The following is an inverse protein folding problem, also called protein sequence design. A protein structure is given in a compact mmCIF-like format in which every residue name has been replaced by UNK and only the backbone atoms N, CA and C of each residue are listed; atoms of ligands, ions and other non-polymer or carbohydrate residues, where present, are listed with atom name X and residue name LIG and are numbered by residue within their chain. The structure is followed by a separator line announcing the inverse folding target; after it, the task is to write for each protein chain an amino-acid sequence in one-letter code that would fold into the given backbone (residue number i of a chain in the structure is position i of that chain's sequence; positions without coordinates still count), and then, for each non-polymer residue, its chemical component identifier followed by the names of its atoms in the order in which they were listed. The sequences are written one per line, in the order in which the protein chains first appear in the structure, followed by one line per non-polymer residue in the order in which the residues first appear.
data_IF_641788711048
#
_entry.id   IF_641788711048
#
_cell.length_a   1.000
_cell.length_b   1.000
_cell.length_c   1.000
_cell.angle_alpha   90.00
_cell.angle_beta   90.00
_cell.angle_gamma   90.00
#
_symmetry.space_group_name_H-M   'P 1'
#
loop_
_entity.id
_entity.type
_entity.pdbx_description
1 polymer ?
#
# COMPACT_ATOMS: atom_id res chain seq x y z
N UNK A 1 53.20 -67.35 27.94
CA UNK A 1 52.72 -65.74 28.50
C UNK A 1 53.84 -64.46 27.81
N UNK A 2 52.87 -63.36 27.94
CA UNK A 2 53.76 -62.21 27.52
C UNK A 2 53.77 -61.81 25.80
N UNK A 3 53.18 -60.67 25.21
CA UNK A 3 52.92 -59.33 24.63
C UNK A 3 52.75 -59.64 23.18
N UNK A 4 51.27 -60.05 23.15
CA UNK A 4 50.97 -59.85 22.06
C UNK A 4 49.45 -59.37 22.19
N UNK A 5 48.63 -58.98 23.18
CA UNK A 5 47.72 -58.27 23.91
C UNK A 5 47.42 -57.10 24.46
N UNK A 6 48.65 -56.35 24.14
CA UNK A 6 48.67 -54.79 24.52
C UNK A 6 48.97 -53.57 22.63
N UNK A 7 49.21 -54.40 21.61
CA UNK A 7 49.23 -53.21 20.40
C UNK A 7 47.60 -52.87 19.79
N UNK A 8 46.73 -53.82 20.04
CA UNK A 8 45.54 -53.67 19.58
C UNK A 8 44.24 -52.88 20.12
N UNK A 9 44.72 -52.51 21.35
CA UNK A 9 43.55 -51.46 22.27
C UNK A 9 44.01 -50.41 22.46
N UNK A 10 45.32 -49.72 21.66
CA UNK A 10 45.87 -48.54 21.30
C UNK A 10 45.67 -47.71 20.21
N UNK A 11 45.49 -48.50 19.51
CA UNK A 11 45.19 -47.79 18.30
C UNK A 11 43.67 -47.77 17.50
N UNK A 12 42.60 -47.65 18.83
CA UNK A 12 41.30 -47.94 18.50
C UNK A 12 40.63 -46.78 19.39
N UNK A 13 41.31 -46.59 20.25
CA UNK A 13 41.42 -45.53 21.33
C UNK A 13 42.08 -43.80 20.81
N UNK A 14 42.95 -43.91 20.09
CA UNK A 14 43.37 -43.21 19.46
C UNK A 14 43.03 -42.57 18.25
N UNK A 15 42.14 -43.41 17.31
CA UNK A 15 41.31 -43.16 16.13
C UNK A 15 40.09 -42.93 16.88
N UNK A 16 39.21 -43.37 18.04
CA UNK A 16 38.37 -42.67 18.55
C UNK A 16 38.55 -41.28 19.01
N UNK A 17 39.25 -41.31 19.18
CA UNK A 17 39.62 -39.59 20.24
C UNK A 17 39.81 -38.31 18.58
N UNK A 18 40.40 -38.87 17.65
CA UNK A 18 40.32 -38.33 16.56
C UNK A 18 38.80 -38.15 16.03
N UNK A 19 38.24 -38.84 15.79
CA UNK A 19 36.84 -38.65 15.60
C UNK A 19 35.85 -37.88 16.61
N UNK A 20 36.36 -38.09 17.56
CA UNK A 20 35.33 -36.97 18.52
C UNK A 20 35.54 -35.21 18.54
N UNK A 21 37.10 -35.29 18.44
CA UNK A 21 37.81 -33.87 18.09
C UNK A 21 37.66 -33.38 16.65
N UNK A 22 37.02 -34.02 15.94
CA UNK A 22 36.49 -33.53 14.17
C UNK A 22 34.95 -33.55 14.56
N UNK A 23 33.98 -34.07 15.18
CA UNK A 23 32.82 -34.01 15.31
C UNK A 23 32.25 -32.53 16.23
N UNK A 24 33.68 -31.78 17.02
CA UNK A 24 33.51 -30.74 17.78
C UNK A 24 34.17 -29.40 17.19
N UNK A 25 35.32 -29.64 16.21
CA UNK A 25 35.32 -28.44 15.83
C UNK A 25 34.57 -28.06 14.30
N UNK A 26 33.83 -29.19 13.33
CA UNK A 26 32.94 -29.10 12.84
C UNK A 26 31.65 -28.02 13.39
N UNK A 27 30.73 -28.55 14.65
CA UNK A 27 29.27 -27.94 14.92
C UNK A 27 29.78 -26.53 15.53
N UNK A 28 31.33 -26.20 15.99
CA UNK A 28 31.37 -24.53 16.24
C UNK A 28 31.51 -23.75 15.37
N UNK A 29 32.29 -24.01 14.10
CA UNK A 29 31.94 -23.35 13.04
C UNK A 29 30.56 -23.13 12.15
N UNK A 30 29.97 -24.16 12.12
CA UNK A 30 28.54 -24.39 11.25
C UNK A 30 27.42 -23.60 12.28
N UNK A 31 27.83 -23.46 13.68
CA UNK A 31 26.66 -22.25 14.63
C UNK A 31 26.75 -20.60 14.44
N UNK A 32 26.30 -20.30 13.88
CA UNK A 32 26.60 -19.01 13.13
C UNK A 32 26.13 -18.19 14.15
N UNK A 33 25.27 -18.06 15.32
CA UNK A 33 25.05 -17.31 16.59
C UNK A 33 26.72 -16.90 17.05
N UNK A 34 27.89 -17.87 16.81
CA UNK A 34 28.77 -17.44 17.18
C UNK A 34 29.94 -16.04 16.70
N UNK A 35 28.99 -15.76 15.36
CA UNK A 35 29.66 -14.16 14.56
C UNK A 35 29.09 -13.67 14.87
N UNK A 36 27.59 -13.25 15.22
CA UNK A 36 27.29 -11.59 15.97
C UNK A 36 28.34 -11.06 16.73
N UNK A 37 28.44 -9.92 16.23
CA UNK A 37 29.32 -8.71 16.70
C UNK A 37 30.48 -8.91 16.04
N UNK A 38 30.84 -9.79 15.16
CA UNK A 38 32.42 -9.89 14.57
C UNK A 38 31.90 -9.22 12.85
N UNK A 39 32.69 -9.26 12.75
CA UNK A 39 32.98 -8.64 10.93
C UNK A 39 32.74 -9.68 10.43
N UNK A 40 32.19 -9.52 9.15
CA UNK A 40 31.68 -10.64 7.66
C UNK A 40 33.41 -11.25 7.45
N UNK A 41 34.38 -10.64 7.27
CA UNK A 41 35.97 -10.96 6.64
C UNK A 41 36.56 -12.48 8.10
N UNK A 42 35.56 -12.09 9.39
CA UNK A 42 35.88 -13.28 10.59
C UNK A 42 35.03 -13.92 10.61
N UNK A 43 33.91 -14.02 9.81
CA UNK A 43 32.95 -15.02 9.73
C UNK A 43 33.46 -15.84 8.50
N UNK A 44 33.37 -15.30 7.11
CA UNK A 44 34.15 -16.14 5.89
C UNK A 44 34.97 -16.93 6.31
N UNK A 45 36.35 -16.80 7.25
CA UNK A 45 37.48 -17.24 7.35
C UNK A 45 37.25 -18.21 8.30
N UNK A 46 36.17 -18.42 9.19
CA UNK A 46 36.06 -19.49 10.08
C UNK A 46 34.94 -20.58 9.50
N UNK A 47 33.77 -20.11 8.99
CA UNK A 47 32.99 -20.63 8.44
C UNK A 47 32.61 -21.13 6.88
N UNK A 48 34.04 -20.74 6.17
CA UNK A 48 34.49 -21.37 5.45
C UNK A 48 32.94 -20.97 4.19
N UNK A 49 32.33 -19.65 4.77
CA UNK A 49 31.34 -19.47 3.97
C UNK A 49 31.93 -18.13 2.33
N UNK A 50 31.34 -18.37 1.17
CA UNK A 50 31.61 -17.10 0.17
C UNK A 50 30.52 -15.95 0.54
N UNK A 51 30.82 -14.78 1.30
CA UNK A 51 29.90 -14.07 1.65
C UNK A 51 30.01 -12.71 0.31
N UNK A 52 28.63 -12.88 -0.55
CA UNK A 52 29.20 -11.56 -1.29
C UNK A 52 28.27 -10.48 -0.96
N UNK A 53 28.44 -9.15 -1.23
CA UNK A 53 28.15 -8.18 -0.17
C UNK A 53 26.90 -7.67 -1.77
N UNK A 54 25.75 -7.94 -1.03
CA UNK A 54 24.56 -7.60 -2.75
C UNK A 54 23.55 -6.21 -2.16
N UNK A 55 24.29 -5.55 -0.91
CA UNK A 55 23.76 -4.02 -0.22
C UNK A 55 24.77 -3.13 0.87
N UNK A 56 24.52 -2.64 1.35
CA UNK A 56 25.59 -1.82 1.89
C UNK A 56 25.04 -2.71 3.45
N UNK A 57 25.84 -3.24 3.62
CA UNK A 57 25.97 -4.14 5.19
C UNK A 57 24.83 -5.59 4.82
N UNK A 58 24.71 -5.86 3.43
CA UNK A 58 23.76 -6.97 3.26
C UNK A 58 25.08 -8.19 2.30
N UNK A 59 25.27 -9.27 3.11
CA UNK A 59 26.15 -10.35 2.56
C UNK A 59 25.33 -11.79 2.21
N UNK A 60 25.20 -12.34 1.06
CA UNK A 60 24.64 -13.44 0.86
C UNK A 60 25.77 -14.26 0.03
N UNK A 61 25.65 -15.55 0.70
CA UNK A 61 26.26 -16.93 0.09
C UNK A 61 25.09 -18.03 -0.42
N UNK A 62 25.39 -17.97 -2.18
CA UNK A 62 24.62 -18.62 -2.67
C UNK A 62 23.17 -19.32 -2.37
N UNK A 63 22.06 -18.64 -2.20
CA UNK A 63 20.71 -19.08 -1.88
C UNK A 63 20.96 -19.78 -0.28
N UNK A 64 21.88 -19.80 0.42
CA UNK A 64 22.48 -20.88 1.58
C UNK A 64 22.17 -20.13 2.98
N UNK A 65 23.24 -18.87 2.92
CA UNK A 65 22.57 -17.97 4.15
C UNK A 65 22.93 -16.62 3.52
N UNK A 66 22.32 -15.42 4.25
CA UNK A 66 22.33 -13.81 4.56
C UNK A 66 22.84 -13.78 5.97
N UNK A 67 24.02 -12.50 6.01
CA UNK A 67 24.22 -11.82 6.91
C UNK A 67 24.17 -10.46 6.95
N UNK A 68 23.54 -9.65 8.02
CA UNK A 68 23.72 -7.97 7.62
C UNK A 68 24.55 -7.95 8.82
N UNK A 69 25.31 -6.72 8.37
CA UNK A 69 26.75 -6.54 9.27
C UNK A 69 27.21 -4.69 8.45
N UNK A 70 25.39 -4.15 8.82
CA UNK A 70 25.74 -2.74 8.50
C UNK A 70 26.98 -1.79 9.33
N UNK A 71 27.56 -1.74 10.44
CA UNK A 71 28.72 -1.19 11.16
C UNK A 71 29.79 -2.05 10.66
N UNK A 72 29.74 -3.04 9.91
CA UNK A 72 30.83 -4.00 10.08
C UNK A 72 31.21 -4.84 11.20
N UNK A 73 30.04 -5.06 11.83
CA UNK A 73 29.64 -6.12 12.34
C UNK A 73 28.54 -6.96 12.48
N UNK A 74 28.35 -8.03 12.35
CA UNK A 74 27.18 -8.56 12.16
C UNK A 74 26.31 -8.84 12.77
N UNK A 75 24.87 -7.83 13.12
CA UNK A 75 23.82 -7.97 14.01
C UNK A 75 22.67 -9.30 13.55
N UNK A 76 22.38 -9.87 12.26
CA UNK A 76 21.36 -10.79 11.90
C UNK A 76 22.10 -11.98 10.74
N UNK A 77 21.28 -12.98 10.88
CA UNK A 77 21.49 -13.94 10.32
C UNK A 77 20.53 -14.82 10.02
N UNK A 78 20.46 -15.14 8.37
CA UNK A 78 19.42 -15.86 7.82
C UNK A 78 19.55 -17.52 7.32
N UNK A 79 19.11 -18.34 7.91
CA UNK A 79 19.20 -19.24 6.80
C UNK A 79 18.15 -20.01 6.44
N UNK A 80 18.81 -20.22 4.69
CA UNK A 80 17.34 -20.32 3.47
C UNK A 80 17.31 -22.24 3.66
N UNK A 81 16.62 -22.17 2.93
CA UNK A 81 16.65 -23.52 2.74
C UNK A 81 17.28 -24.61 2.89
N UNK A 82 18.42 -24.08 1.31
CA UNK A 82 19.70 -24.81 1.40
C UNK A 82 20.92 -24.25 2.12
N UNK A 83 20.51 -24.26 3.51
CA UNK A 83 21.90 -23.80 4.40
C UNK A 83 22.28 -24.97 4.72
N UNK A 84 22.08 -26.06 4.54
CA UNK A 84 23.38 -26.88 4.85
C UNK A 84 23.20 -27.63 5.82
N UNK A 85 24.32 -27.54 6.64
CA UNK A 85 24.81 -27.57 7.94
C UNK A 85 24.77 -26.46 9.03
N UNK A 86 25.00 -25.43 8.31
CA UNK A 86 24.83 -24.25 9.25
C UNK A 86 23.20 -24.06 10.39
N UNK A 87 23.57 -23.36 11.53
CA UNK A 87 22.66 -23.77 12.81
C UNK A 87 22.81 -21.93 13.05
N UNK A 88 21.41 -22.03 13.72
CA UNK A 88 21.50 -20.71 14.74
C UNK A 88 20.87 -20.95 15.86
N UNK A 89 22.11 -20.66 16.81
CA UNK A 89 21.29 -21.63 18.62
C UNK A 89 20.82 -23.17 18.77
N UNK A 90 21.99 -23.66 17.37
CA UNK A 90 21.50 -25.43 17.61
C UNK A 90 20.44 -25.71 16.61
N UNK A 91 19.82 -24.58 15.95
CA UNK A 91 18.68 -24.95 15.04
C UNK A 91 18.76 -24.93 13.73
N UNK A 92 19.05 -25.71 13.33
CA UNK A 92 18.98 -25.84 11.64
C UNK A 92 18.39 -26.55 10.74
N UNK A 93 18.01 -26.70 9.24
CA UNK A 93 17.92 -26.76 8.45
C UNK A 93 16.81 -28.02 8.73
N UNK A 94 15.71 -28.53 8.46
CA UNK A 94 14.73 -29.97 8.50
C UNK A 94 14.85 -30.65 9.48
N UNK A 95 15.17 -29.82 11.10
CA UNK A 95 14.98 -29.32 12.36
C UNK A 95 13.94 -30.00 12.39
N UNK A 96 12.83 -30.71 13.30
CA UNK A 96 11.62 -30.91 14.10
C UNK A 96 11.35 -29.65 14.89
N UNK A 97 10.09 -28.96 15.26
CA UNK A 97 9.66 -28.29 15.73
C UNK A 97 9.98 -28.50 17.01
N UNK A 98 9.19 -29.88 17.85
CA UNK A 98 9.71 -30.34 19.21
C UNK A 98 11.21 -30.19 19.46
N UNK A 99 12.17 -30.33 18.76
CA UNK A 99 13.85 -30.23 18.91
C UNK A 99 14.26 -28.75 18.65
N UNK A 100 13.32 -28.47 17.52
CA UNK A 100 13.77 -26.68 18.14
C UNK A 100 13.56 -25.89 19.24
N UNK A 101 12.60 -26.17 19.73
CA UNK A 101 11.38 -26.04 20.93
C UNK A 101 12.91 -26.16 22.01
N UNK A 102 13.19 -27.22 22.29
CA UNK A 102 14.28 -27.48 23.31
C UNK A 102 15.03 -26.63 22.80
N UNK A 103 15.86 -26.35 22.77
CA UNK A 103 17.05 -25.66 22.14
C UNK A 103 16.66 -24.16 22.78
N UNK A 104 15.46 -23.49 22.65
CA UNK A 104 15.05 -22.48 22.64
C UNK A 104 14.41 -21.94 23.81
N UNK A 105 13.55 -22.60 24.29
CA UNK A 105 12.85 -22.24 25.42
C UNK A 105 13.76 -21.54 26.52
N UNK A 106 14.74 -21.96 26.47
CA UNK A 106 15.56 -21.42 27.96
C UNK A 106 16.41 -20.31 27.48
N UNK A 107 16.24 -19.80 25.77
CA UNK A 107 16.89 -18.55 25.54
C UNK A 107 15.27 -17.37 25.28
N UNK A 108 14.65 -17.98 24.67
CA UNK A 108 13.91 -17.37 24.03
C UNK A 108 12.31 -17.46 24.63
N UNK A 109 12.18 -18.47 25.39
CA UNK A 109 11.10 -18.78 26.69
C UNK A 109 10.51 -19.52 25.23
N UNK A 110 8.67 -19.08 25.19
CA UNK A 110 7.52 -19.54 24.62
C UNK A 110 7.88 -18.84 23.13
N UNK A 111 7.36 -19.11 21.42
CA UNK A 111 6.76 -18.19 20.93
C UNK A 111 6.17 -16.99 21.69
N UNK A 112 5.74 -15.60 20.90
CA UNK A 112 4.90 -14.93 20.91
C UNK A 112 4.05 -14.50 19.97
N UNK A 113 4.16 -15.54 18.62
CA UNK A 113 3.01 -15.06 17.74
C UNK A 113 3.60 -16.33 16.44
N UNK A 114 2.55 -16.54 15.47
CA UNK A 114 2.94 -17.95 14.77
C UNK A 114 1.64 -17.46 13.40
N UNK A 115 2.27 -17.51 12.00
CA UNK A 115 1.85 -17.20 10.56
C UNK A 115 2.01 -18.34 10.06
N UNK A 116 0.20 -18.90 9.52
CA UNK A 116 0.72 -19.61 8.43
C UNK A 116 0.52 -19.41 6.95
N UNK A 117 1.44 -20.35 6.04
CA UNK A 117 1.63 -19.88 4.70
C UNK A 117 -0.05 -20.04 4.24
N UNK A 118 -0.25 -19.16 2.76
CA UNK A 118 -1.52 -19.25 1.98
C UNK A 118 -1.86 -20.63 1.65
N UNK A 119 -0.94 -21.20 1.05
CA UNK A 119 -1.33 -22.80 0.84
C UNK A 119 -0.89 -23.86 1.67
N UNK A 120 -1.50 -23.09 2.84
CA UNK A 120 -1.01 -24.22 4.11
C UNK A 120 -0.16 -24.92 4.26
N UNK A 121 1.01 -24.91 3.67
CA UNK A 121 2.79 -25.59 3.15
C UNK A 121 3.45 -25.67 4.42
N UNK A 122 3.70 -24.47 4.74
CA UNK A 122 4.24 -23.63 6.02
C UNK A 122 4.23 -22.89 7.03
N UNK A 123 4.49 -22.86 8.01
CA UNK A 123 3.90 -22.61 9.30
C UNK A 123 5.57 -21.63 10.34
N UNK A 124 5.05 -20.42 10.16
CA UNK A 124 6.15 -19.16 11.10
C UNK A 124 5.97 -19.35 12.37
N UNK A 125 7.24 -19.04 13.38
CA UNK A 125 6.51 -19.05 14.43
C UNK A 125 7.91 -18.16 15.22
N UNK A 126 7.44 -16.59 15.31
CA UNK A 126 8.16 -15.99 16.12
C UNK A 126 8.65 -15.95 17.82
N UNK A 127 9.77 -15.66 17.79
CA UNK A 127 10.40 -15.26 19.33
C UNK A 127 11.29 -14.55 19.73
N UNK A 128 10.97 -13.44 20.61
CA UNK A 128 11.62 -12.48 21.10
C UNK A 128 11.79 -12.26 23.03
N UNK A 129 13.42 -12.32 22.88
CA UNK A 129 14.14 -12.30 24.25
C UNK A 129 14.88 -11.07 24.45
N UNK A 130 15.27 -10.44 25.36
CA UNK A 130 16.36 -9.19 25.91
C UNK A 130 16.65 -9.09 24.38
N UNK A 131 16.02 -8.18 23.44
CA UNK A 131 16.78 -7.80 22.26
C UNK A 131 17.01 -8.88 21.29
N UNK A 132 16.52 -10.20 21.38
CA UNK A 132 17.34 -11.11 20.50
C UNK A 132 15.48 -11.60 19.58
N UNK A 133 15.63 -11.26 18.25
CA UNK A 133 14.64 -11.67 17.59
C UNK A 133 15.08 -13.19 16.74
N UNK A 134 14.02 -13.72 16.78
CA UNK A 134 14.32 -15.21 16.07
C UNK A 134 13.33 -15.56 15.11
N UNK A 135 12.41 -15.64 14.20
CA UNK A 135 11.87 -16.63 13.43
C UNK A 135 12.11 -17.53 12.62
N UNK A 136 10.94 -18.93 12.59
CA UNK A 136 11.75 -20.07 12.11
C UNK A 136 10.17 -20.76 11.36
N UNK A 137 10.55 -20.94 10.33
CA UNK A 137 9.62 -21.56 9.11
C UNK A 137 9.72 -22.59 8.97
N UNK A 138 8.75 -23.29 9.38
CA UNK A 138 8.69 -25.10 9.24
C UNK A 138 7.04 -25.33 8.13
N UNK A 139 7.58 -26.71 7.80
CA UNK A 139 6.73 -27.39 6.92
C UNK A 139 5.78 -27.55 7.48
N UNK A 140 4.62 -27.45 7.09
CA UNK A 140 2.88 -28.13 7.50
C UNK A 140 2.85 -29.46 8.38
N UNK A 141 3.65 -30.28 7.25
CA UNK A 141 3.14 -31.71 6.81
C UNK A 141 4.30 -32.40 8.02
N UNK A 142 5.44 -32.04 8.74
CA UNK A 142 6.37 -32.61 9.34
C UNK A 142 6.89 -31.66 10.15
N UNK A 143 6.42 -30.65 10.20
CA UNK A 143 6.87 -29.58 11.07
C UNK A 143 8.86 -29.34 11.17
N UNK A 144 9.01 -29.52 10.24
CA UNK A 144 10.22 -29.63 9.91
C UNK A 144 10.94 -28.07 9.62
N UNK A 145 12.08 -27.35 10.00
CA UNK A 145 12.75 -26.47 10.07
C UNK A 145 12.94 -26.24 8.27
N UNK A 146 12.15 -25.10 7.52
CA UNK A 146 12.49 -24.73 5.95
C UNK A 146 13.47 -23.57 5.63
N UNK A 147 13.64 -22.56 6.96
CA UNK A 147 14.60 -21.61 7.30
C UNK A 147 14.18 -20.94 8.97
N UNK A 148 14.92 -20.02 8.99
CA UNK A 148 15.35 -19.42 10.09
C UNK A 148 16.01 -17.88 9.93
N UNK A 149 15.64 -16.74 10.49
CA UNK A 149 16.57 -15.74 10.62
C UNK A 149 16.69 -15.32 11.84
N UNK A 150 17.73 -14.94 12.40
CA UNK A 150 17.93 -14.22 13.79
C UNK A 150 18.73 -12.83 13.66
N UNK A 151 17.72 -11.89 14.79
CA UNK A 151 18.74 -10.59 14.82
C UNK A 151 18.78 -10.12 16.02
N UNK A 152 19.55 -9.67 16.69
CA UNK A 152 20.79 -9.22 17.47
C UNK A 152 20.96 -7.87 17.65
N UNK A 153 19.79 -6.99 18.53
CA UNK A 153 20.54 -5.73 18.87
C UNK A 153 21.80 -5.29 19.79
N UNK A 154 22.69 -5.00 18.80
CA UNK A 154 24.20 -4.65 19.62
C UNK A 154 24.27 -3.54 19.32
N UNK A 155 23.22 -2.58 19.20
CA UNK A 155 23.39 -1.23 19.76
C UNK A 155 23.54 -1.28 21.63
N UNK A 156 24.40 -0.71 22.06
CA UNK A 156 23.59 0.07 23.58
C UNK A 156 23.50 1.13 23.15
N UNK A 157 21.80 1.46 23.47
CA UNK A 157 21.56 2.76 23.45
C UNK A 157 21.25 3.56 24.42
N UNK A 158 22.58 4.32 24.98
CA UNK A 158 22.05 5.56 25.62
C UNK A 158 20.71 6.21 24.82
N UNK A 159 20.26 6.96 25.35
CA UNK A 159 18.47 7.48 25.07
C UNK A 159 19.00 8.79 23.83
N UNK A 160 18.75 8.72 22.56
CA UNK A 160 18.57 9.03 21.55
C UNK A 160 17.73 8.69 20.30
N UNK A 161 16.42 8.96 19.84
CA UNK A 161 15.71 8.67 18.78
C UNK A 161 16.13 9.13 17.41
N UNK A 162 16.17 7.91 16.67
CA UNK A 162 15.92 8.24 15.18
C UNK A 162 17.61 8.13 15.01
N UNK A 163 18.47 6.92 14.29
CA UNK A 163 19.14 6.85 13.33
C UNK A 163 19.52 5.12 13.63
N UNK A 164 18.87 4.12 13.03
CA UNK A 164 19.53 2.98 12.81
C UNK A 164 18.80 1.49 12.05
N UNK A 165 18.05 2.10 11.38
CA UNK A 165 17.09 0.97 10.73
C UNK A 165 17.23 0.73 9.06
N UNK A 166 18.43 0.64 8.32
CA UNK A 166 18.26 0.58 7.18
C UNK A 166 18.56 -0.75 7.18
N UNK A 167 17.97 -1.49 6.25
CA UNK A 167 17.97 -3.13 6.01
C UNK A 167 16.99 -3.84 7.15
N UNK A 168 15.96 -3.21 7.63
CA UNK A 168 14.57 -3.72 8.67
C UNK A 168 13.85 -3.99 7.57
N UNK A 169 13.48 -5.16 7.50
CA UNK A 169 12.54 -6.00 6.65
C UNK A 169 11.17 -5.00 6.92
N UNK A 170 10.41 -4.78 6.20
CA UNK A 170 9.29 -3.76 6.49
C UNK A 170 7.81 -5.08 6.05
N UNK A 171 8.25 -5.47 4.96
CA UNK A 171 7.52 -6.17 3.82
C UNK A 171 7.90 -7.22 2.97
N UNK A 172 7.24 -8.09 2.97
CA UNK A 172 7.59 -9.76 2.15
C UNK A 172 5.92 -9.44 1.06
N UNK A 173 6.17 -9.37 -0.19
CA UNK A 173 4.92 -9.68 -1.53
C UNK A 173 5.89 -10.39 -2.13
N UNK A 174 5.09 -11.73 -2.03
CA UNK A 174 5.33 -13.29 -2.70
C UNK A 174 6.85 -13.50 -2.05
N UNK A 175 8.09 -13.56 -3.13
CA UNK A 175 9.44 -13.52 -2.92
C UNK A 175 9.98 -11.90 -2.75
N UNK A 176 9.50 -11.18 -2.96
CA UNK A 176 10.00 -9.63 -2.78
C UNK A 176 9.86 -9.19 -1.44
N UNK A 177 11.20 -8.63 -1.41
CA UNK A 177 11.64 -7.78 -0.06
C UNK A 177 11.31 -6.82 -0.09
N UNK A 178 10.76 -5.76 0.85
CA UNK A 178 10.68 -4.24 1.03
C UNK A 178 11.16 -3.81 2.64
N UNK A 179 12.66 -3.37 2.43
CA UNK A 179 13.24 -2.48 3.25
C UNK A 179 12.66 -1.24 3.82
N UNK A 180 12.89 -0.73 5.41
CA UNK A 180 12.89 0.99 6.17
C UNK A 180 13.51 1.61 4.89
N UNK A 181 13.89 1.87 4.05
CA UNK A 181 14.58 2.58 3.47
C UNK A 181 13.82 2.92 2.29
N UNK A 182 13.23 1.52 1.60
CA UNK A 182 12.49 1.92 0.32
C UNK A 182 10.84 2.41 1.22
N UNK A 183 10.40 2.12 2.32
CA UNK A 183 9.27 2.57 2.89
C UNK A 183 8.96 3.78 3.23
N UNK A 184 10.28 4.24 3.47
CA UNK A 184 10.31 5.84 4.20
C UNK A 184 10.42 6.83 2.84
N UNK A 185 11.03 6.34 1.73
CA UNK A 185 10.79 6.66 0.61
C UNK A 185 9.03 6.83 0.20
N UNK A 186 8.37 6.44 -0.07
CA UNK A 186 6.82 6.55 0.30
C UNK A 186 6.54 7.11 1.22
N UNK A 187 6.44 6.67 2.53
CA UNK A 187 5.72 7.46 3.90
C UNK A 187 6.47 8.90 3.84
N UNK A 188 7.49 9.40 3.12
CA UNK A 188 8.06 10.86 3.22
C UNK A 188 7.48 11.44 2.28
N UNK A 189 7.44 10.67 0.60
CA UNK A 189 6.37 11.41 -0.33
C UNK A 189 5.30 11.65 0.15
N UNK A 190 4.44 11.28 1.04
CA UNK A 190 3.27 10.72 1.52
C UNK A 190 3.03 12.22 2.37
N UNK A 191 3.95 12.33 3.19
CA UNK A 191 3.78 13.51 4.32
C UNK A 191 4.31 14.58 3.94
N UNK A 192 5.04 14.82 3.11
CA UNK A 192 5.34 15.85 2.34
C UNK A 192 4.19 16.49 1.38
N UNK A 193 3.39 16.02 0.70
CA UNK A 193 1.92 16.43 0.11
C UNK A 193 0.94 16.96 0.86
N UNK A 194 1.03 16.18 2.24
CA UNK A 194 -0.07 16.73 3.15
C UNK A 194 0.34 18.11 3.89
N UNK A 195 1.53 17.67 4.62
CA UNK A 195 1.73 18.79 5.46
C UNK A 195 1.65 20.29 4.84
N UNK A 196 2.40 20.20 3.17
CA UNK A 196 2.14 21.40 2.33
C UNK A 196 0.91 22.20 2.64
N UNK A 197 -0.21 21.20 2.92
CA UNK A 197 -1.84 21.73 2.92
C UNK A 197 -2.43 22.12 3.82
N UNK A 198 -1.95 20.89 4.81
CA UNK A 198 -3.29 20.55 6.27
C UNK A 198 -2.31 21.00 7.42
N UNK A 199 -0.74 21.09 7.43
CA UNK A 199 0.27 20.75 8.61
C UNK A 199 0.34 19.97 9.35
N UNK A 200 1.35 19.71 10.32
CA UNK A 200 1.90 18.59 10.46
C UNK A 200 0.77 17.82 11.62
N UNK A 201 -0.22 18.74 12.54
CA UNK A 201 -1.13 18.25 13.09
C UNK A 201 -2.14 17.38 12.66
N UNK A 202 -1.95 17.28 11.00
CA UNK A 202 -2.70 16.32 10.77
C UNK A 202 -2.79 15.09 10.77
N UNK A 203 -1.65 14.54 11.23
CA UNK A 203 -1.17 12.92 11.11
C UNK A 203 -1.53 12.50 12.45
N UNK A 204 -2.60 13.37 13.35
CA UNK A 204 -2.73 12.57 15.01
C UNK A 204 -4.27 12.58 13.90
N UNK A 205 -4.89 13.14 13.51
CA UNK A 205 -5.93 13.57 13.05
C UNK A 205 -7.16 12.70 13.46
N UNK A 206 -8.13 12.33 14.02
CA UNK A 206 -9.06 11.57 13.51
C UNK A 206 -10.72 11.91 12.50
N UNK A 207 -10.14 11.91 11.02
CA UNK A 207 -10.90 12.80 10.00
C UNK A 207 -12.07 12.13 10.22
N UNK A 208 -12.42 10.46 10.29
CA UNK A 208 -13.28 9.38 10.20
C UNK A 208 -13.84 9.10 11.85
N UNK A 209 -13.71 10.05 12.39
CA UNK A 209 -14.24 9.86 13.75
C UNK A 209 -14.47 8.61 14.37
N UNK A 210 -13.79 7.55 13.76
CA UNK A 210 -13.54 6.06 14.40
C UNK A 210 -12.49 5.57 15.12
N UNK A 211 -11.59 6.36 16.30
CA UNK A 211 -10.32 6.33 16.60
C UNK A 211 -9.43 6.15 15.67
N UNK A 212 -9.48 5.88 14.27
CA UNK A 212 -8.06 5.59 13.60
C UNK A 212 -7.65 7.12 13.40
N UNK A 213 -6.43 7.38 13.46
CA UNK A 213 -5.19 8.52 13.39
C UNK A 213 -5.17 8.32 11.44
N UNK A 214 -5.51 10.08 10.84
CA UNK A 214 -4.91 9.75 10.05
C UNK A 214 -3.39 9.35 9.05
N UNK A 215 -2.72 9.67 10.27
CA UNK A 215 -1.56 8.52 9.76
C UNK A 215 -1.31 7.31 9.94
N UNK A 216 -2.04 6.50 10.35
CA UNK A 216 -2.24 4.96 10.27
C UNK A 216 -3.56 5.32 9.01
N UNK A 217 -4.30 5.84 8.95
CA UNK A 217 -4.53 5.75 7.38
C UNK A 217 -3.89 6.01 6.27
N UNK A 218 -2.33 6.83 6.33
CA UNK A 218 -1.54 6.57 5.03
C UNK A 218 -0.79 6.15 5.38
N UNK A 219 -0.67 5.28 6.41
CA UNK A 219 0.74 3.66 6.54
C UNK A 219 -0.33 2.69 6.04
N UNK A 220 -1.25 2.56 5.90
CA UNK A 220 -2.30 1.57 5.54
C UNK A 220 -2.12 1.51 3.68
N UNK A 221 -2.09 2.79 3.50
CA UNK A 221 -2.47 3.47 1.88
C UNK A 221 -0.91 2.96 1.87
N UNK A 222 0.01 3.21 1.95
CA UNK A 222 1.34 2.63 1.74
C UNK A 222 2.07 1.96 1.91
N UNK A 223 1.61 0.64 2.37
CA UNK A 223 1.86 -0.75 2.64
C UNK A 223 0.88 -1.20 1.19
N UNK A 224 -0.45 -0.77 0.97
CA UNK A 224 -1.31 -1.37 0.12
C UNK A 224 0.01 -0.57 -1.28
N UNK A 225 -0.22 0.65 -1.16
CA UNK A 225 0.73 0.98 -2.60
C UNK A 225 1.95 0.51 -3.21
N UNK A 226 2.61 0.06 -2.04
CA UNK A 226 4.06 -1.03 -2.40
C UNK A 226 3.60 -2.23 -2.38
N UNK A 227 2.70 -2.67 -2.41
CA UNK A 227 2.56 -3.96 -2.38
C UNK A 227 2.06 -4.10 -3.98
N UNK A 228 0.70 -3.43 -4.49
CA UNK A 228 0.47 -3.34 -5.41
C UNK A 228 1.35 -3.14 -6.54
N UNK A 229 2.40 -2.47 -6.39
CA UNK A 229 3.44 -1.90 -7.12
C UNK A 229 4.58 -2.87 -7.74
N UNK A 230 4.85 -4.31 -6.59
CA UNK A 230 5.44 -5.02 -6.21
C UNK A 230 5.11 -6.30 -6.78
N UNK A 231 3.24 -6.58 -6.67
CA UNK A 231 3.08 -7.55 -7.35
C UNK A 231 2.94 -7.30 -9.02
N UNK A 232 2.37 -6.00 -9.58
CA UNK A 232 2.46 -5.69 -10.71
C UNK A 232 3.81 -5.64 -11.52
N UNK A 233 5.06 -5.18 -11.10
CA UNK A 233 6.57 -5.43 -11.11
C UNK A 233 6.90 -7.03 -11.84
N UNK A 234 6.50 -7.60 -10.76
CA UNK A 234 6.33 -9.10 -11.00
C UNK A 234 5.62 -9.67 -12.16
N UNK A 235 4.26 -9.80 -12.24
CA UNK A 235 3.45 -9.68 -13.50
C UNK A 235 4.57 -9.17 -14.84
N UNK A 236 4.21 -8.02 -14.85
CA UNK A 236 4.71 -7.55 -15.89
C UNK A 236 6.01 -8.25 -16.39
N UNK A 237 6.79 -9.07 -15.58
CA UNK A 237 7.74 -10.03 -16.43
C UNK A 237 7.09 -11.30 -16.54
N UNK A 238 6.27 -11.61 -16.08
CA UNK A 238 5.70 -12.80 -16.70
C UNK A 238 4.86 -12.42 -17.60
N UNK A 239 4.66 -11.36 -18.24
CA UNK A 239 3.85 -11.17 -19.22
C UNK A 239 4.90 -10.42 -20.35
N UNK A 240 5.93 -10.24 -20.21
CA UNK A 240 6.90 -9.43 -20.99
C UNK A 240 6.53 -7.89 -21.47
N UNK A 241 6.34 -6.95 -20.52
CA UNK A 241 5.92 -5.87 -20.75
C UNK A 241 7.20 -4.82 -19.72
N UNK A 242 8.04 -5.03 -20.83
CA UNK A 242 9.57 -4.35 -19.73
C UNK A 242 9.53 -2.91 -20.21
N UNK A 243 10.03 -1.70 -19.30
CA UNK A 243 10.22 -0.09 -19.95
C UNK A 243 11.36 -0.08 -20.96
N UNK A 244 10.92 0.73 -22.03
CA UNK A 244 11.81 0.92 -23.23
C UNK A 244 13.00 1.96 -22.33
N UNK A 245 14.18 2.01 -23.21
CA UNK A 245 15.58 2.93 -22.49
C UNK A 245 14.87 4.40 -22.81
N UNK A 246 14.10 5.18 -23.03
CA UNK A 246 13.61 6.20 -22.89
C UNK A 246 12.46 6.30 -21.24
N UNK A 247 11.46 5.43 -21.33
CA UNK A 247 11.13 5.30 -19.99
C UNK A 247 11.98 5.00 -18.89
N UNK A 248 13.43 3.95 -19.09
CA UNK A 248 14.26 4.53 -18.12
C UNK A 248 14.91 5.52 -17.88
N UNK A 249 15.44 5.90 -18.93
CA UNK A 249 15.92 7.31 -18.86
C UNK A 249 15.23 8.66 -17.93
N UNK A 250 13.84 8.28 -18.14
CA UNK A 250 13.30 9.31 -17.76
C UNK A 250 12.56 9.05 -16.34
N UNK A 251 12.66 7.68 -15.82
CA UNK A 251 12.35 6.97 -14.31
C UNK A 251 14.19 7.67 -13.71
N UNK A 252 15.30 7.75 -14.20
CA UNK A 252 16.28 7.76 -13.78
C UNK A 252 16.06 9.15 -13.36
N UNK A 253 15.79 10.38 -14.62
CA UNK A 253 16.10 12.01 -14.72
C UNK A 253 14.90 12.19 -13.01
N UNK A 254 13.75 11.39 -13.05
CA UNK A 254 12.80 12.06 -11.76
C UNK A 254 13.83 11.56 -10.70
N UNK A 255 14.38 10.40 -10.46
CA UNK A 255 14.89 9.97 -9.34
C UNK A 255 16.16 10.83 -9.03
N UNK A 256 17.18 11.15 -10.21
CA UNK A 256 17.61 12.01 -9.59
C UNK A 256 17.73 13.52 -9.16
N UNK A 257 16.59 14.06 -9.79
CA UNK A 257 16.27 15.36 -9.50
C UNK A 257 15.41 15.47 -8.43
N UNK A 258 15.02 14.31 -7.59
CA UNK A 258 14.23 13.89 -6.08
C UNK A 258 15.43 13.55 -5.62
N UNK A 259 15.80 12.52 -5.70
CA UNK A 259 17.40 12.53 -4.63
C UNK A 259 18.04 14.10 -4.20
N UNK A 260 18.21 14.96 -5.35
CA UNK A 260 18.78 16.44 -5.30
C UNK A 260 18.01 16.88 -4.42
N UNK A 261 16.83 17.27 -4.51
CA UNK A 261 15.91 17.89 -3.60
C UNK A 261 16.11 17.47 -2.42
N UNK A 262 16.23 16.01 -1.59
CA UNK A 262 16.57 15.90 -0.34
C UNK A 262 17.25 16.03 -0.13
N UNK A 263 17.52 16.84 1.73
CA UNK A 263 18.30 16.95 2.56
C UNK A 263 19.36 16.07 2.83
N UNK A 264 20.70 16.66 3.02
CA UNK A 264 21.56 15.36 3.14
C UNK A 264 21.48 15.00 4.61
N UNK A 265 20.70 15.38 5.76
CA UNK A 265 20.65 14.56 6.60
C UNK A 265 19.36 13.75 6.79
N UNK A 266 18.28 13.84 5.85
CA UNK A 266 16.99 13.00 5.22
C UNK A 266 17.66 12.02 4.67
N UNK A 267 18.71 12.20 3.61
CA UNK A 267 19.26 10.98 3.13
C UNK A 267 20.02 9.82 3.85
N UNK A 268 20.60 10.83 4.72
CA UNK A 268 21.18 9.86 5.76
C UNK A 268 20.53 9.28 6.66
N UNK A 269 19.42 9.95 7.33
CA UNK A 269 18.76 9.37 8.18
C UNK A 269 17.74 8.23 7.77
N UNK A 270 17.11 8.34 6.37
CA UNK A 270 16.38 7.31 5.96
C UNK A 270 16.96 6.54 5.24
N UNK A 271 18.54 6.83 4.71
CA UNK A 271 19.14 6.01 4.11
C UNK A 271 18.64 5.89 2.51
N UNK A 272 18.12 6.76 1.69
CA UNK A 272 18.18 6.95 0.69
C UNK A 272 19.16 6.93 -0.23
N UNK A 273 18.91 6.25 -1.47
CA UNK A 273 20.40 6.36 -2.34
C UNK A 273 19.13 6.79 -3.64
N UNK A 274 20.45 7.16 -4.30
CA UNK A 274 20.04 7.32 -5.79
C UNK A 274 19.56 6.31 -6.71
N UNK A 275 20.16 4.78 -6.66
CA UNK A 275 19.38 3.88 -7.52
C UNK A 275 18.24 3.40 -6.47
N UNK A 276 17.80 3.42 -5.26
CA UNK A 276 16.35 3.51 -4.58
C UNK A 276 15.85 4.02 -5.09
N UNK A 277 15.57 5.68 -5.29
CA UNK A 277 14.97 6.17 -5.99
C UNK A 277 14.68 5.51 -7.19
N UNK A 278 15.54 5.47 -8.34
CA UNK A 278 15.78 4.96 -9.92
C UNK A 278 14.85 3.51 -9.78
N UNK A 279 14.69 2.55 -9.16
CA UNK A 279 14.12 1.41 -9.07
C UNK A 279 12.59 1.89 -8.30
N UNK A 280 12.17 2.69 -7.63
CA UNK A 280 11.03 3.52 -6.94
C UNK A 280 10.20 4.21 -8.48
N UNK A 281 10.86 5.08 -8.83
CA UNK A 281 10.28 5.45 -10.12
C UNK A 281 10.35 4.46 -11.56
N UNK A 282 11.01 3.61 -11.69
CA UNK A 282 11.18 2.44 -12.62
C UNK A 282 9.59 1.35 -12.23
N UNK A 283 9.55 1.37 -10.71
CA UNK A 283 8.45 0.52 -10.28
C UNK A 283 6.88 1.34 -10.78
N UNK A 284 7.31 2.46 -10.27
CA UNK A 284 5.60 3.48 -10.84
C UNK A 284 5.27 3.94 -12.47
N UNK A 285 6.51 3.83 -13.13
CA UNK A 285 6.15 3.76 -14.44
C UNK A 285 5.67 2.72 -15.53
N UNK A 286 6.54 1.50 -15.06
CA UNK A 286 6.03 0.41 -15.42
C UNK A 286 4.68 -0.07 -14.80
N UNK A 287 4.33 0.43 -13.48
CA UNK A 287 2.87 0.20 -13.19
C UNK A 287 1.91 1.05 -14.02
N UNK A 288 2.31 1.91 -14.60
CA UNK A 288 1.03 2.77 -15.42
C UNK A 288 1.05 2.21 -16.54
N UNK A 289 2.35 1.72 -17.14
CA UNK A 289 2.79 0.89 -18.70
C UNK A 289 1.94 -0.24 -18.53
N UNK A 290 1.62 -0.89 -17.68
CA UNK A 290 1.29 -2.42 -17.70
C UNK A 290 -0.73 -2.03 -17.37
N UNK A 291 -0.73 -0.69 -16.65
CA UNK A 291 -1.98 -0.76 -16.85
C UNK A 291 -2.94 0.23 -18.43
N UNK A 292 -1.71 0.47 -18.73
CA UNK A 292 -2.22 0.98 -20.30
C UNK A 292 -1.93 0.07 -21.19
N UNK A 293 -1.36 -0.98 -21.02
CA UNK A 293 -1.08 -2.13 -22.00
C UNK A 293 -1.98 -3.14 -21.88
N UNK A 294 -2.53 -3.57 -20.79
CA UNK A 294 -3.68 -4.28 -20.53
C UNK A 294 -5.23 -3.64 -20.90
N UNK A 295 -5.27 -2.74 -20.75
CA UNK A 295 -6.42 -1.35 -21.08
C UNK A 295 -6.76 -1.54 -22.19
N UNK A 296 -5.62 -1.01 -23.41
CA UNK A 296 -5.48 -0.48 -24.60
C UNK A 296 -6.92 -1.02 -25.03
N UNK A 297 -7.50 -2.08 -25.36
CA UNK A 297 -8.48 -2.74 -25.97
C UNK A 297 -9.81 -2.29 -25.23
N UNK A 298 -10.20 -1.79 -24.09
CA UNK A 298 -11.47 -1.52 -23.56
C UNK A 298 -12.20 -1.58 -24.70
N UNK A 299 -13.73 -1.78 -24.45
CA UNK A 299 -14.83 -0.98 -25.33
C UNK A 299 -14.56 0.62 -24.94
N UNK A 300 -14.33 1.48 -25.93
CA UNK A 300 -14.20 2.84 -26.17
C UNK A 300 -15.89 3.41 -26.67
N UNK A 301 -16.48 2.29 -27.24
CA UNK A 301 -18.00 2.77 -27.44
C UNK A 301 -19.02 2.98 -26.26
N UNK A 302 -18.92 4.56 -26.03
CA UNK A 302 -20.07 4.90 -25.45
C UNK A 302 -21.12 5.54 -25.94
N UNK A 303 -22.46 4.74 -25.81
CA UNK A 303 -23.90 5.52 -26.35
C UNK A 303 -24.39 6.90 -26.41
N UNK A 304 -24.82 7.61 -26.61
CA UNK A 304 -24.96 9.06 -26.00
C UNK A 304 -26.11 9.18 -24.86
N UNK A 305 -27.09 7.99 -24.85
CA UNK A 305 -27.73 7.98 -24.02
C UNK A 305 -27.52 7.13 -22.57
N UNK A 306 -26.05 7.21 -22.85
CA UNK A 306 -25.19 6.75 -21.11
C UNK A 306 -24.46 7.95 -20.93
N UNK A 307 -24.19 9.16 -22.13
CA UNK A 307 -23.28 10.05 -21.26
C UNK A 307 -23.86 11.62 -21.55
N UNK A 308 -25.03 11.33 -22.47
CA UNK A 308 -25.85 12.89 -22.97
C UNK A 308 -26.46 13.65 -21.89
N UNK A 309 -25.37 15.06 -21.68
CA UNK A 309 -26.14 15.71 -20.56
C UNK A 309 -26.61 17.25 -21.20
N UNK A 310 -27.53 17.24 -20.59
CA UNK A 310 -28.44 18.61 -20.73
C UNK A 310 -28.14 19.41 -20.14
N UNK A 311 -28.32 20.95 -20.26
CA UNK A 311 -28.02 22.30 -19.67
C UNK A 311 -29.30 22.87 -19.53
N UNK A 312 -29.46 23.11 -18.36
CA UNK A 312 -30.47 23.69 -17.88
C UNK A 312 -30.67 24.55 -17.10
N UNK A 313 -31.53 25.87 -16.61
CA UNK A 313 -31.90 27.01 -15.56
C UNK A 313 -32.64 26.81 -15.33
N UNK A 314 -33.30 26.51 -13.82
CA UNK A 314 -34.00 26.60 -12.49
C UNK A 314 -34.69 27.78 -11.82
N UNK A 315 -36.19 27.78 -12.19
CA UNK A 315 -36.72 29.01 -10.70
C UNK A 315 -37.39 27.78 -9.68
N UNK A 316 -36.77 27.90 -8.32
CA UNK A 316 -36.85 27.22 -7.54
C UNK A 316 -37.80 28.11 -6.65
N UNK A 317 -39.01 27.93 -6.68
CA UNK A 317 -40.19 28.13 -5.35
C UNK A 317 -39.97 26.99 -3.85
N UNK A 318 -39.78 27.20 -2.97
CA UNK A 318 -39.83 26.63 -1.50
C UNK A 318 -40.95 25.99 -1.30
N UNK A 319 -41.42 25.34 -0.57
CA UNK A 319 -42.57 24.74 -0.06
C UNK A 319 -42.30 24.84 1.54
N UNK A 320 -41.26 25.11 1.91
CA UNK A 320 -40.60 25.28 3.86
C UNK A 320 -39.48 26.68 3.65
N UNK A 321 -39.87 27.18 4.84
CA UNK A 321 -38.65 28.30 5.62
C UNK A 321 -37.86 27.61 6.14
N UNK A 322 -36.97 28.86 6.35
CA UNK A 322 -35.87 28.10 7.17
C UNK A 322 -36.16 29.17 8.51
N UNK A 323 -35.67 28.64 9.58
CA UNK A 323 -35.80 29.37 10.78
C UNK A 323 -33.95 30.40 11.10
N UNK A 324 -33.95 31.03 12.28
CA UNK A 324 -32.93 31.50 12.13
C UNK A 324 -31.21 30.85 12.19
N UNK A 325 -31.51 29.67 12.33
CA UNK A 325 -30.74 28.83 13.18
C UNK A 325 -30.41 27.82 11.83
N UNK A 326 -31.34 28.00 10.74
CA UNK A 326 -31.18 27.62 9.46
C UNK A 326 -31.81 25.51 10.01
N UNK A 327 -32.94 25.86 10.47
CA UNK A 327 -33.86 24.49 10.65
C UNK A 327 -35.18 24.77 9.60
N UNK A 328 -35.16 23.39 8.82
CA UNK A 328 -36.54 23.82 8.46
C UNK A 328 -38.29 24.12 9.12
N UNK A 329 -38.68 24.53 8.81
CA UNK A 329 -39.81 25.26 9.57
C UNK A 329 -40.98 24.95 8.46
N UNK A 330 -42.17 24.08 8.56
CA UNK A 330 -43.00 23.96 7.80
C UNK A 330 -43.90 25.79 7.72
N UNK A 331 -44.34 25.94 5.96
CA UNK A 331 -44.92 26.87 5.76
C UNK A 331 -46.64 26.91 6.34
N UNK A 332 -47.14 27.72 6.87
CA UNK A 332 -48.33 27.53 6.72
C UNK A 332 -49.56 27.41 5.73
N UNK A 333 -50.84 27.20 5.92
CA UNK A 333 -51.67 26.88 4.50
C UNK A 333 -51.43 28.23 4.03
N UNK A 334 -51.56 29.46 4.46
CA UNK A 334 -51.66 30.33 3.48
C UNK A 334 -49.90 31.03 2.60
N UNK A 335 -49.15 30.79 3.58
CA UNK A 335 -47.86 30.95 2.96
C UNK A 335 -47.67 29.63 1.58
N UNK A 336 -47.83 28.42 2.23
CA UNK A 336 -47.81 27.77 0.93
C UNK A 336 -48.85 27.71 -0.15
N UNK A 337 -50.28 28.53 0.04
CA UNK A 337 -50.99 28.96 -1.28
C UNK A 337 -50.34 30.29 -1.90
N UNK A 338 -49.79 30.86 -1.10
CA UNK A 338 -48.77 32.72 -1.34
C UNK A 338 -48.07 32.03 -2.31
N UNK A 339 -47.26 30.99 -1.87
CA UNK A 339 -45.70 30.65 -2.98
C UNK A 339 -46.15 29.71 -4.06
N UNK A 340 -47.35 29.05 -3.72
CA UNK A 340 -47.58 28.48 -4.91
C UNK A 340 -48.09 29.57 -6.04
N UNK A 341 -48.53 30.58 -5.68
CA UNK A 341 -49.65 31.46 -6.68
C UNK A 341 -48.36 32.21 -7.78
N UNK A 342 -47.35 32.92 -6.68
CA UNK A 342 -45.84 32.81 -7.19
C UNK A 342 -45.18 32.29 -8.18
N UNK A 343 -45.23 30.80 -7.98
CA UNK A 343 -44.87 30.13 -8.40
C UNK A 343 -45.81 29.97 -10.30
N UNK A 344 -46.84 30.07 -9.75
CA UNK A 344 -47.43 29.79 -10.86
C UNK A 344 -47.42 31.38 -11.88
N UNK A 345 -47.48 32.49 -11.48
CA UNK A 345 -47.26 33.59 -12.09
C UNK A 345 -45.54 33.65 -12.68
N UNK A 346 -44.72 33.29 -12.08
CA UNK A 346 -43.16 32.90 -12.34
C UNK A 346 -43.41 32.20 -13.79
N UNK A 347 -44.13 30.79 -13.50
CA UNK A 347 -44.42 30.10 -14.93
C UNK A 347 -44.83 30.94 -16.16
N UNK A 348 -45.97 31.47 -15.64
CA UNK A 348 -46.10 32.62 -16.97
C UNK A 348 -45.58 33.46 -17.35
N UNK A 349 -44.65 34.17 -16.71
CA UNK A 349 -43.79 35.13 -17.12
C UNK A 349 -42.55 34.33 -18.31
N UNK A 350 -42.12 33.25 -17.28
CA UNK A 350 -41.04 32.30 -17.92
C UNK A 350 -41.61 32.16 -19.71
N UNK A 351 -42.70 31.56 -19.66
CA UNK A 351 -42.92 31.77 -21.02
C UNK A 351 -42.62 32.99 -21.77
N UNK A 352 -43.18 33.75 -21.78
CA UNK A 352 -42.77 35.00 -22.13
C UNK A 352 -41.65 35.80 -22.32
N UNK A 353 -40.68 35.83 -21.67
CA UNK A 353 -39.57 36.10 -21.45
C UNK A 353 -38.04 35.96 -22.12
N UNK A 354 -37.66 36.81 -22.71
CA UNK A 354 -36.31 36.84 -23.41
C UNK A 354 -35.14 36.40 -22.33
N UNK A 355 -34.68 36.88 -21.94
CA UNK A 355 -33.99 36.49 -20.74
C UNK A 355 -34.05 35.42 -19.12
N UNK A 356 -34.35 34.50 -19.51
CA UNK A 356 -34.64 33.38 -18.01
C UNK A 356 -33.85 33.41 -17.16
N UNK A 357 -32.48 33.66 -17.63
CA UNK A 357 -31.40 33.74 -16.05
C UNK A 357 -31.70 34.92 -15.67
N UNK A 358 -31.89 36.16 -15.91
CA UNK A 358 -32.27 37.71 -15.05
C UNK A 358 -33.76 37.14 -14.55
N UNK A 359 -34.58 36.32 -15.19
CA UNK A 359 -36.13 36.03 -14.27
C UNK A 359 -35.70 34.88 -13.13
N UNK A 360 -35.07 34.46 -13.09
CA UNK A 360 -34.87 33.45 -11.82
C UNK A 360 -33.26 33.84 -11.18
N UNK A 361 -32.56 34.82 -11.38
CA UNK A 361 -31.80 35.24 -10.63
C UNK A 361 -32.24 36.24 -9.36
N UNK A 362 -33.63 36.82 -10.19
CA UNK A 362 -34.31 37.94 -9.46
C UNK A 362 -35.15 37.09 -8.26
N UNK A 363 -35.84 35.92 -8.80
CA UNK A 363 -37.13 35.02 -7.96
C UNK A 363 -36.56 33.62 -7.55
N UNK A 364 -35.43 33.03 -8.28
CA UNK A 364 -35.65 31.64 -7.57
C UNK A 364 -34.77 31.72 -5.81
N UNK A 365 -35.41 30.83 -5.50
CA UNK A 365 -34.85 30.74 -3.81
C UNK A 365 -33.38 29.55 -3.96
N UNK A 366 -32.93 28.58 -4.82
CA UNK A 366 -31.76 28.12 -5.31
C UNK A 366 -30.62 28.82 -5.37
N UNK A 367 -29.65 28.37 -4.57
CA UNK A 367 -28.26 28.61 -5.36
C UNK A 367 -27.83 28.96 -5.97
N UNK A 368 -28.25 28.17 -6.64
CA UNK A 368 -28.02 27.35 -8.49
C UNK A 368 -28.69 27.70 -9.44
N UNK A 369 -28.61 28.48 -10.13
CA UNK A 369 -29.61 28.56 -11.24
C UNK A 369 -29.72 27.47 -12.32
N UNK A 370 -28.00 27.81 -13.16
CA UNK A 370 -27.79 26.58 -14.05
C UNK A 370 -27.59 25.52 -13.72
N UNK A 371 -28.12 24.39 -14.43
CA UNK A 371 -27.09 22.89 -13.96
C UNK A 371 -27.10 22.32 -15.62
N UNK A 372 -25.93 21.45 -15.35
CA UNK A 372 -25.67 20.37 -16.18
C UNK A 372 -25.53 18.96 -16.40
N UNK A 373 -26.34 18.03 -16.15
CA UNK A 373 -26.01 16.63 -15.45
C UNK A 373 -26.98 16.07 -16.94
N UNK A 374 -26.90 14.33 -16.48
CA UNK A 374 -27.33 13.26 -17.30
C UNK A 374 -28.35 12.80 -16.23
N UNK A 375 -29.05 11.52 -17.29
CA UNK A 375 -29.83 10.68 -16.28
C UNK A 375 -29.32 10.53 -14.75
N UNK A 376 -29.79 10.69 -13.87
CA UNK A 376 -29.81 9.79 -12.57
C UNK A 376 -28.70 10.63 -12.09
N UNK A 377 -28.62 12.09 -12.54
CA UNK A 377 -27.67 13.08 -12.21
C UNK A 377 -27.76 14.44 -11.83
N UNK A 378 -29.76 14.79 -11.89
CA UNK A 378 -30.28 15.78 -11.39
C UNK A 378 -29.87 16.46 -10.00
N UNK A 379 -29.93 17.78 -9.76
CA UNK A 379 -29.60 18.36 -8.48
C UNK A 379 -30.07 17.10 -7.27
N UNK A 380 -29.03 17.28 -6.19
CA UNK A 380 -30.01 16.55 -5.13
C UNK A 380 -30.89 16.87 -4.09
N UNK A 381 -32.19 16.68 -3.82
CA UNK A 381 -32.94 16.58 -3.34
C UNK A 381 -34.26 17.21 -4.35
N UNK A 382 -33.66 17.29 -5.25
CA UNK A 382 -35.53 17.95 -6.30
C UNK A 382 -36.30 16.80 -6.87
N UNK A 383 -35.79 15.45 -7.14
CA UNK A 383 -36.80 14.37 -6.99
C UNK A 383 -36.28 13.89 -8.55
N UNK A 384 -37.32 12.91 -9.29
CA UNK A 384 -36.93 12.23 -10.11
C UNK A 384 -37.69 13.06 -11.38
N UNK A 385 -38.92 13.87 -11.00
CA UNK A 385 -39.96 14.17 -11.57
C UNK A 385 -39.37 15.90 -12.11
N UNK A 386 -38.01 16.37 -11.30
CA UNK A 386 -37.38 17.01 -11.83
C UNK A 386 -36.40 16.65 -12.91
N UNK A 387 -35.49 15.78 -12.96
CA UNK A 387 -34.87 15.61 -13.76
C UNK A 387 -36.07 14.73 -15.25
N UNK A 388 -37.14 14.17 -14.98
CA UNK A 388 -37.82 13.51 -16.63
C UNK A 388 -38.33 15.05 -17.17
N UNK A 389 -38.62 15.64 -16.11
CA UNK A 389 -39.25 17.11 -16.95
C UNK A 389 -37.97 17.99 -17.86
N UNK A 390 -36.89 18.18 -16.86
CA UNK A 390 -35.96 18.84 -17.90
C UNK A 390 -34.93 17.75 -18.84
N UNK A 391 -35.06 16.51 -18.74
CA UNK A 391 -34.67 15.59 -19.88
C UNK A 391 -35.47 15.34 -21.09
N UNK A 392 -36.70 15.80 -21.18
CA UNK A 392 -38.12 15.92 -22.25
C UNK A 392 -37.84 17.26 -22.77
N UNK A 393 -37.30 18.29 -22.30
CA UNK A 393 -37.29 19.49 -23.08
C UNK A 393 -36.55 19.29 -24.33
N UNK A 394 -36.69 20.28 -25.35
CA UNK A 394 -35.66 20.82 -26.15
C UNK A 394 -34.93 21.86 -25.92
N UNK A 395 -33.73 22.51 -26.58
CA UNK A 395 -33.11 23.69 -26.25
C UNK A 395 -34.16 25.01 -26.78
N UNK A 396 -34.10 25.56 -26.02
CA UNK A 396 -35.38 27.07 -25.85
C UNK A 396 -36.44 26.85 -25.25
N UNK A 397 -36.43 25.50 -24.96
CA UNK A 397 -38.22 25.60 -24.29
C UNK A 397 -38.03 25.80 -22.54
N UNK A 398 -39.63 26.04 -22.34
CA UNK A 398 -39.79 25.88 -21.32
C UNK A 398 -40.41 25.15 -20.55
N UNK A 399 -40.45 24.32 -19.37
CA UNK A 399 -41.59 23.80 -18.72
C UNK A 399 -42.55 24.41 -18.09
N UNK A 400 -43.75 23.35 -17.96
CA UNK A 400 -44.50 23.15 -16.86
C UNK A 400 -43.99 23.60 -15.48
N UNK A 401 -45.31 24.10 -14.74
CA UNK A 401 -44.74 24.17 -13.39
C UNK A 401 -44.36 22.08 -12.83
N UNK A 402 -43.81 22.65 -12.27
CA UNK A 402 -43.22 21.34 -11.82
C UNK A 402 -43.03 21.29 -10.27
N UNK A 403 -44.02 20.08 -9.51
CA UNK A 403 -44.47 20.25 -8.14
C UNK A 403 -43.24 18.85 -7.39
N UNK A 404 -42.74 19.40 -6.47
CA UNK A 404 -41.10 18.24 -6.22
C UNK A 404 -42.00 18.03 -4.57
N UNK A 405 -40.83 17.20 -3.72
CA UNK A 405 -41.38 17.51 -2.27
C UNK A 405 -40.89 18.87 -1.32
N UNK A 406 -39.98 19.25 -1.93
CA UNK A 406 -39.51 20.47 -1.63
C UNK A 406 -39.99 21.68 -1.99
N UNK A 407 -40.52 21.81 -3.37
CA UNK A 407 -41.23 23.11 -3.68
C UNK A 407 -41.94 22.78 -5.32
N UNK A 408 -41.86 24.11 -5.62
CA UNK A 408 -41.96 24.13 -7.25
C UNK A 408 -40.85 24.66 -8.49
N UNK A 409 -40.77 24.16 -9.27
CA UNK A 409 -39.56 24.43 -10.07
C UNK A 409 -40.40 24.90 -11.32
N UNK A 410 -39.44 25.70 -12.18
CA UNK A 410 -39.54 26.19 -13.81
C UNK A 410 -38.49 26.17 -14.46
N UNK A 411 -38.32 25.16 -15.80
CA UNK A 411 -36.84 24.73 -15.90
C UNK A 411 -37.19 25.34 -17.52
N UNK A 412 -35.96 25.87 -17.66
CA UNK A 412 -35.81 26.50 -18.87
C UNK A 412 -34.45 25.42 -19.75
N UNK A 413 -34.67 24.90 -20.56
CA UNK A 413 -33.74 24.36 -21.33
C UNK A 413 -32.25 24.82 -22.22
N UNK A 414 -31.58 25.05 -21.97
CA UNK A 414 -30.28 26.18 -22.70
C UNK A 414 -29.87 25.41 -23.80
N UNK A 415 -29.74 23.80 -22.88
CA UNK A 415 -29.17 23.19 -24.76
C UNK A 415 -29.96 21.56 -24.09
N UNK A 416 -30.19 21.07 -25.25
CA UNK A 416 -30.61 19.69 -25.08
C UNK A 416 -30.00 18.58 -25.05
N UNK A 417 -28.49 19.20 -25.51
CA UNK A 417 -27.21 18.86 -25.68
C UNK A 417 -26.00 19.29 -25.95
N UNK A 418 -25.08 18.87 -24.46
CA UNK A 418 -24.14 20.21 -24.18
C UNK A 418 -23.11 19.21 -24.62
N UNK A 419 -22.54 19.20 -25.59
CA UNK A 419 -21.48 18.24 -26.15
C UNK A 419 -20.27 18.37 -25.84
N UNK A 420 -19.65 19.35 -24.90
CA UNK A 420 -18.33 18.78 -24.18
C UNK A 420 -18.58 18.47 -22.94
N UNK A 421 -19.55 18.69 -22.06
CA UNK A 421 -19.82 18.05 -20.89
C UNK A 421 -20.27 16.33 -21.47
N UNK A 422 -20.82 16.11 -22.34
CA UNK A 422 -21.51 14.86 -23.03
C UNK A 422 -19.89 13.96 -23.00
N UNK A 423 -19.17 14.87 -23.82
CA UNK A 423 -17.95 13.93 -24.32
C UNK A 423 -16.91 14.13 -22.72
N UNK A 424 -17.24 15.10 -21.76
CA UNK A 424 -16.10 14.63 -20.48
C UNK A 424 -16.32 13.21 -19.79
N UNK A 425 -18.02 13.46 -19.77
CA UNK A 425 -18.78 12.05 -19.28
C UNK A 425 -18.45 10.92 -20.28
N UNK A 426 -18.35 10.49 -21.39
CA UNK A 426 -17.77 9.74 -21.95
C UNK A 426 -16.55 9.29 -22.18
N UNK A 427 -15.35 9.84 -21.78
CA UNK A 427 -14.27 9.86 -21.55
C UNK A 427 -13.70 9.17 -19.62
N UNK A 428 -14.74 9.73 -18.97
CA UNK A 428 -14.80 9.21 -18.09
C UNK A 428 -15.56 8.17 -17.47
N UNK A 429 -16.25 7.50 -18.37
CA UNK A 429 -17.51 5.89 -18.63
C UNK A 429 -15.46 5.64 -19.46
N UNK A 430 -15.28 5.43 -20.21
CA UNK A 430 -14.08 5.24 -20.98
C UNK A 430 -12.83 4.08 -19.73
N UNK A 431 -12.29 5.39 -19.21
CA UNK A 431 -11.48 5.79 -17.86
C UNK A 431 -12.12 4.33 -16.78
N UNK A 432 -13.58 4.87 -16.09
CA UNK A 432 -14.10 3.58 -15.16
C UNK A 432 -13.97 2.34 -16.46
N UNK A 433 -14.20 1.94 -17.08
CA UNK A 433 -13.97 0.54 -17.56
C UNK A 433 -12.20 -0.17 -17.95
N UNK A 434 -11.90 1.10 -17.97
CA UNK A 434 -10.47 0.42 -17.95
C UNK A 434 -9.68 0.45 -16.59
N UNK A 435 -10.27 1.11 -15.56
CA UNK A 435 -10.05 1.05 -14.37
C UNK A 435 -10.50 -0.48 -14.03
N UNK A 436 -11.93 -0.96 -14.14
CA UNK A 436 -12.14 -2.04 -13.71
C UNK A 436 -12.25 -3.01 -14.45
N UNK A 437 -11.70 -3.15 -15.68
CA UNK A 437 -11.16 -4.42 -16.21
C UNK A 437 -9.47 -4.59 -15.23
N UNK A 438 -8.73 -3.45 -15.07
CA UNK A 438 -7.67 -3.38 -14.48
C UNK A 438 -7.55 -4.20 -12.94
N UNK A 439 -8.68 -3.88 -12.47
CA UNK A 439 -9.24 -4.22 -10.88
C UNK A 439 -9.21 -5.41 -10.78
N UNK A 440 -10.07 -6.25 -12.24
CA UNK A 440 -10.38 -7.69 -12.23
C UNK A 440 -9.33 -8.38 -12.47
N UNK A 441 -8.25 -8.02 -13.28
CA UNK A 441 -6.39 -8.53 -13.24
C UNK A 441 -6.50 -8.55 -12.53
N UNK A 442 -5.94 -7.49 -11.65
CA UNK A 442 -4.98 -7.57 -10.69
C UNK A 442 -5.36 -8.23 -9.12
N UNK A 443 -6.62 -8.34 -9.35
CA UNK A 443 -7.28 -9.37 -8.09
C UNK A 443 -7.16 -10.96 -8.15
N UNK A 444 -6.58 -11.11 -9.79
CA UNK A 444 -6.46 -12.56 -9.87
C UNK A 444 -4.91 -12.49 -9.77
N UNK A 445 -4.25 -11.67 -9.88
CA UNK A 445 -3.08 -11.31 -9.47
C UNK A 445 -2.61 -11.75 -8.16
N UNK A 446 -3.13 -10.51 -7.24
CA UNK A 446 -2.82 -10.63 -5.68
C UNK A 446 -3.29 -12.02 -5.07
N UNK A 447 -4.15 -12.91 -5.80
CA UNK A 447 -4.16 -13.96 -5.17
C UNK A 447 -3.40 -15.17 -5.28
N UNK A 448 -2.02 -14.92 -5.91
CA UNK A 448 -0.78 -15.69 -6.02
C UNK A 448 -0.05 -14.90 -5.01
N UNK A 449 -0.04 -13.95 -4.25
CA UNK A 449 1.10 -13.20 -3.41
C UNK A 449 0.93 -13.31 -1.90
N UNK A 450 1.40 -13.78 -1.27
CA UNK A 450 1.62 -13.48 0.12
C UNK A 450 2.23 -12.09 0.92
N UNK A 451 1.30 -11.84 1.44
CA UNK A 451 1.68 -10.54 1.93
C UNK A 451 2.24 -10.76 3.40
N UNK A 452 3.14 -10.24 3.92
CA UNK A 452 4.09 -10.55 4.67
C UNK A 452 3.85 -8.70 5.59
N UNK A 453 3.55 -8.55 6.47
CA UNK A 453 3.90 -7.00 6.96
C UNK A 453 4.37 -7.08 8.69
N UNK A 454 5.85 -6.34 8.51
CA UNK A 454 6.30 -6.59 10.32
C UNK A 454 5.70 -5.43 10.61
N UNK A 455 4.64 -5.78 11.54
CA UNK A 455 3.59 -4.84 12.16
C UNK A 455 4.00 -4.32 13.22
N UNK A 456 5.21 -4.89 14.12
CA UNK A 456 5.88 -4.12 15.22
C UNK A 456 7.03 -2.63 14.70
N UNK A 457 7.91 -3.37 13.46
CA UNK A 457 8.42 -2.50 12.43
C UNK A 457 7.88 -1.00 12.19
N UNK A 458 6.93 -1.35 11.22
CA UNK A 458 5.55 -0.49 10.97
C UNK A 458 4.91 0.66 11.61
N UNK A 459 4.57 -0.01 12.57
CA UNK A 459 3.37 0.58 13.82
C UNK A 459 4.48 1.70 14.27
N UNK A 460 5.74 0.97 15.50
CA UNK A 460 7.22 2.23 15.45
C UNK A 460 7.59 3.25 14.82
N UNK A 461 6.72 3.61 13.16
CA UNK A 461 7.46 4.56 12.48
C UNK A 461 6.31 5.83 12.67
N UNK A 462 7.26 7.02 13.35
CA UNK A 462 6.42 8.32 13.56
C UNK A 462 6.18 9.30 12.44
N UNK A 463 5.39 9.88 12.28
CA UNK A 463 5.05 11.39 11.47
C UNK A 463 5.67 12.19 11.77
N UNK A 464 6.85 12.91 12.13
CA UNK A 464 7.15 13.88 12.54
C UNK A 464 7.47 15.38 12.06
#
# INVERSE_FOLDING_TARGET
MNNKKKLLFILVTFMVMLLLTACESGTKKNELTNYIGKSVAVAERKTGLKLEEQGTGVYVAENTVQVMAPDKKITAITLMENAGEFKVYGVGIGMTKADADKLLFDIFGGEIAKTISTDNSAVTYSYLKNKKELYITYTSDKETVLGLSYYEDSAGREEDGAVANAGQLMLKVGDTKVYYNEAMVYLKSAQEKYEKNYGKDIWDADILGNGDTFGNMIKKEVIKQITELKIIREEAGKQNIPLTEEEVAEANSYAMAHYKGISAEDRAKYLVKEELLQKVYSDNLLANKVFESLTINVDTVVPDAEAKQITVQDIYIANTDFDPAGNPVELTTEEKQAAYEKAKELADKAKETEDFYALAETNSQADTIEYTFGKGQAPEGYGEVFEQAALNLKTGEVSDLITTDNGWHIIYCVTDYNKDATTQVKERIIESRREDLFVGVYQEWAKEYDVVVNNEAWDAIEFE
#
